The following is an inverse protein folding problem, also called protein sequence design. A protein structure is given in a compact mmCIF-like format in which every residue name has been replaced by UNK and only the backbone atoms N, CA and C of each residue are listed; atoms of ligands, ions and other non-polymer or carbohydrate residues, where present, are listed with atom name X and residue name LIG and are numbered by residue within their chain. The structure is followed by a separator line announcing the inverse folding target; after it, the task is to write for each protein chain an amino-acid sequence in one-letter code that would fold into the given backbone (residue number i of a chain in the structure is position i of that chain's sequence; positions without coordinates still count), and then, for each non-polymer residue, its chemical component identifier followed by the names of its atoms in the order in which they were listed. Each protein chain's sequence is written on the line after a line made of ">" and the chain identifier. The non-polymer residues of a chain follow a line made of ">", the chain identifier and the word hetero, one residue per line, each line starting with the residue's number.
data_IF_690988149733
#
_entry.id   IF_690988149733
#
_cell.length_a   1.000
_cell.length_b   1.000
_cell.length_c   1.000
_cell.angle_alpha   90.00
_cell.angle_beta   90.00
_cell.angle_gamma   90.00
#
_symmetry.space_group_name_H-M   'P 1'
#
loop_
_entity.id
_entity.type
_entity.pdbx_description
1 polymer ?
#
# COMPACT_ATOMS: atom_id res chain seq x y z
N UNK A 1 20.40 -69.60 5.39
CA UNK A 1 19.05 -69.97 5.49
C UNK A 1 18.41 -69.19 4.49
N UNK A 2 17.09 -70.13 3.94
CA UNK A 2 15.81 -69.93 3.20
C UNK A 2 15.99 -68.77 2.24
N UNK A 3 15.73 -68.00 1.16
CA UNK A 3 15.30 -68.70 -0.14
C UNK A 3 13.54 -68.54 0.24
N UNK A 4 13.17 -68.09 -0.55
CA UNK A 4 11.32 -68.01 -1.45
C UNK A 4 11.32 -66.51 -1.92
N UNK A 5 11.44 -66.07 -3.52
CA UNK A 5 10.36 -66.55 -4.36
C UNK A 5 9.08 -65.67 -4.67
N UNK A 6 9.28 -64.77 -5.56
CA UNK A 6 8.09 -64.84 -6.73
C UNK A 6 6.94 -64.27 -6.45
N UNK A 7 6.30 -63.17 -6.96
CA UNK A 7 5.41 -63.15 -7.81
C UNK A 7 5.74 -61.76 -8.47
N UNK A 8 5.96 -62.68 -10.17
CA UNK A 8 5.19 -62.00 -11.18
C UNK A 8 3.71 -61.67 -11.48
N UNK A 9 3.42 -60.60 -11.43
CA UNK A 9 2.17 -59.83 -11.85
C UNK A 9 2.02 -58.84 -13.15
N UNK A 10 2.00 -59.28 -14.26
CA UNK A 10 1.78 -58.91 -15.23
C UNK A 10 0.59 -58.14 -15.61
N UNK A 11 0.58 -56.89 -15.89
CA UNK A 11 -0.52 -55.76 -16.81
C UNK A 11 -0.39 -54.83 -17.31
N UNK A 12 -0.15 -54.64 -18.80
CA UNK A 12 0.13 -53.69 -19.69
C UNK A 12 -1.51 -53.01 -19.79
N UNK A 13 -1.23 -51.56 -18.90
CA UNK A 13 -1.99 -50.47 -19.36
C UNK A 13 -1.71 -49.61 -20.26
N UNK A 14 -1.76 -49.74 -21.33
CA UNK A 14 -1.63 -48.84 -22.55
C UNK A 14 -2.74 -47.40 -22.58
N UNK A 15 -2.41 -46.42 -21.82
CA UNK A 15 -3.73 -45.13 -22.12
C UNK A 15 -2.97 -43.69 -21.99
N UNK A 16 -2.46 -43.40 -22.54
CA UNK A 16 -3.20 -42.09 -23.40
C UNK A 16 -3.35 -40.65 -21.88
N UNK A 17 -2.16 -40.39 -21.65
CA UNK A 17 -2.23 -38.70 -21.00
C UNK A 17 -1.16 -38.07 -22.08
N UNK A 18 -1.68 -37.91 -23.42
CA UNK A 18 -1.21 -36.76 -24.09
C UNK A 18 -1.76 -35.74 -23.19
N UNK A 19 -1.78 -34.92 -22.14
CA UNK A 19 -1.79 -33.42 -21.89
C UNK A 19 -1.08 -33.05 -22.61
N UNK A 20 -1.85 -32.78 -23.67
CA UNK A 20 -1.45 -31.50 -24.75
C UNK A 20 -1.51 -30.18 -23.88
N UNK A 21 0.18 -29.65 -23.24
CA UNK A 21 -0.09 -28.27 -22.71
C UNK A 21 -0.26 -27.48 -23.61
N UNK A 22 -1.60 -27.18 -24.00
CA UNK A 22 -2.64 -26.21 -24.33
C UNK A 22 -1.95 -24.68 -23.93
N UNK A 23 -0.80 -24.01 -24.11
CA UNK A 23 -0.12 -23.20 -23.54
C UNK A 23 -1.15 -22.31 -23.89
N UNK A 24 -1.77 -21.35 -23.26
CA UNK A 24 -2.95 -20.32 -23.65
C UNK A 24 -2.17 -19.59 -23.96
N UNK A 25 -1.63 -19.13 -24.97
CA UNK A 25 -0.92 -17.76 -25.35
C UNK A 25 -2.20 -16.77 -25.16
N UNK A 26 -2.01 -15.69 -24.45
CA UNK A 26 -3.06 -14.98 -24.38
C UNK A 26 -2.83 -13.95 -24.99
N UNK A 27 -3.20 -13.60 -26.11
CA UNK A 27 -3.59 -12.55 -27.05
C UNK A 27 -3.43 -11.24 -26.67
N UNK A 28 -2.73 -10.78 -25.90
CA UNK A 28 -2.92 -9.33 -25.60
C UNK A 28 -3.50 -8.47 -26.71
N UNK A 29 -4.74 -7.82 -25.83
CA UNK A 29 -5.45 -6.78 -27.03
C UNK A 29 -4.50 -5.40 -26.87
N UNK A 30 -4.04 -4.93 -27.58
CA UNK A 30 -3.09 -3.79 -28.03
C UNK A 30 -3.97 -2.42 -26.89
N UNK A 31 -5.25 -2.18 -26.92
CA UNK A 31 -5.64 -1.50 -26.04
C UNK A 31 -5.63 -0.94 -24.85
N UNK A 32 -5.11 -2.47 -24.26
CA UNK A 32 -5.26 -2.04 -22.43
C UNK A 32 -3.63 -2.14 -22.49
N UNK A 33 -3.52 -1.33 -21.64
CA UNK A 33 -1.44 -1.39 -21.20
C UNK A 33 -1.08 -2.72 -20.73
N UNK A 34 -0.15 -3.34 -21.07
CA UNK A 34 0.18 -4.95 -20.55
C UNK A 34 -0.10 -4.71 -18.91
N UNK A 35 -0.55 -5.63 -18.39
CA UNK A 35 -1.06 -6.10 -17.02
C UNK A 35 0.26 -5.71 -15.76
N UNK A 36 1.50 -5.92 -16.83
CA UNK A 36 2.53 -5.88 -16.13
C UNK A 36 3.09 -4.00 -16.05
N UNK A 37 2.27 -3.08 -16.92
CA UNK A 37 2.87 -1.87 -16.81
C UNK A 37 2.20 -1.36 -15.92
N UNK A 38 0.80 -1.94 -16.15
CA UNK A 38 -0.21 -1.10 -14.58
C UNK A 38 0.77 -1.40 -13.15
N UNK A 39 0.85 -3.28 -13.57
CA UNK A 39 1.37 -3.29 -11.76
C UNK A 39 2.54 -2.19 -11.47
N UNK A 40 3.51 -2.34 -12.55
CA UNK A 40 4.37 -1.15 -11.94
C UNK A 40 4.48 -0.14 -11.65
N UNK A 41 3.29 0.09 -11.97
CA UNK A 41 2.99 1.67 -11.80
C UNK A 41 2.40 1.80 -10.92
N UNK A 42 1.30 0.78 -10.37
CA UNK A 42 0.21 0.54 -9.18
C UNK A 42 1.62 1.00 -7.67
N UNK A 43 2.57 -0.02 -8.11
CA UNK A 43 3.63 -0.46 -7.28
C UNK A 43 4.41 0.93 -7.06
N UNK A 44 5.11 1.80 -8.43
CA UNK A 44 5.52 3.00 -8.12
C UNK A 44 5.02 4.33 -7.53
N UNK A 45 3.34 4.07 -7.02
CA UNK A 45 2.32 4.70 -6.31
C UNK A 45 2.22 4.77 -5.37
N UNK A 46 2.31 3.57 -4.82
CA UNK A 46 2.22 3.09 -3.16
C UNK A 46 4.08 3.18 -2.74
N UNK A 47 4.85 2.97 -3.03
CA UNK A 47 6.16 3.46 -3.11
C UNK A 47 5.81 4.79 -2.73
N UNK A 48 5.84 5.83 -3.26
CA UNK A 48 5.59 6.95 -3.36
C UNK A 48 4.85 7.37 -1.57
N UNK A 49 3.82 7.24 -1.91
CA UNK A 49 3.16 6.94 -0.86
C UNK A 49 3.40 6.97 0.92
N UNK A 50 4.24 5.57 0.48
CA UNK A 50 4.89 5.67 2.01
C UNK A 50 6.43 5.41 1.89
N UNK A 51 6.80 6.34 0.68
CA UNK A 51 8.64 7.03 1.32
C UNK A 51 7.92 8.93 1.40
N UNK A 52 6.36 9.74 1.05
CA UNK A 52 5.63 10.75 1.55
C UNK A 52 6.05 10.49 3.01
N UNK A 53 4.50 9.13 3.43
CA UNK A 53 4.41 9.50 4.97
C UNK A 53 5.55 9.09 5.63
N UNK A 54 6.39 8.16 5.69
CA UNK A 54 8.10 7.97 6.62
C UNK A 54 8.46 9.38 6.75
N UNK A 55 8.44 10.49 5.29
CA UNK A 55 9.10 11.52 5.73
C UNK A 55 8.28 12.52 6.70
N UNK A 56 6.98 12.61 6.66
CA UNK A 56 5.70 13.15 6.80
C UNK A 56 5.93 12.93 8.49
N UNK A 57 6.15 11.76 8.76
CA UNK A 57 6.21 11.21 10.23
C UNK A 57 7.63 11.57 10.98
N UNK A 58 8.69 10.98 10.37
CA UNK A 58 9.77 11.61 10.76
C UNK A 58 10.06 13.16 11.25
N UNK A 59 9.32 13.78 10.17
CA UNK A 59 9.60 15.56 10.39
C UNK A 59 8.67 15.76 11.58
N UNK A 60 7.43 15.02 11.52
CA UNK A 60 6.15 15.42 12.87
C UNK A 60 7.38 14.90 14.30
N UNK A 61 7.77 13.86 14.14
CA UNK A 61 8.32 13.28 15.41
C UNK A 61 9.60 14.47 16.08
N UNK A 62 10.45 14.74 15.07
CA UNK A 62 11.49 15.39 15.20
C UNK A 62 11.10 16.80 16.05
N UNK A 63 9.90 17.12 15.07
CA UNK A 63 9.21 18.26 16.05
C UNK A 63 8.66 18.54 17.34
N UNK A 64 7.82 17.32 17.19
CA UNK A 64 7.67 17.31 18.84
C UNK A 64 8.57 16.67 19.88
N UNK A 65 9.47 16.46 19.51
CA UNK A 65 10.69 15.89 20.18
C UNK A 65 11.22 17.13 20.47
N UNK A 66 11.57 17.67 19.57
CA UNK A 66 12.20 19.72 19.82
C UNK A 66 11.46 20.63 20.74
N UNK A 67 10.04 20.25 20.76
CA UNK A 67 8.75 21.19 21.96
C UNK A 67 8.95 20.03 22.88
N UNK A 68 9.05 19.04 22.82
CA UNK A 68 9.29 18.84 24.60
C UNK A 68 10.43 18.73 25.18
N UNK A 69 11.68 18.62 24.92
CA UNK A 69 13.27 19.44 25.28
C UNK A 69 12.83 20.90 25.53
N UNK A 70 12.57 21.59 24.45
CA UNK A 70 12.32 22.71 24.67
C UNK A 70 11.24 23.29 26.25
N UNK A 71 10.25 22.25 26.25
CA UNK A 71 8.86 22.87 27.42
C UNK A 71 9.93 21.92 28.92
N UNK A 72 10.78 21.01 28.56
CA UNK A 72 11.42 20.32 29.49
C UNK A 72 12.61 21.94 29.98
N UNK A 73 12.80 21.74 29.51
CA UNK A 73 14.40 23.11 29.62
C UNK A 73 13.72 24.48 29.96
N UNK A 74 12.13 24.80 29.54
CA UNK A 74 11.47 25.99 30.35
C UNK A 74 11.52 25.90 31.65
N UNK A 75 10.80 24.20 31.80
CA UNK A 75 10.14 24.01 33.18
C UNK A 75 10.97 24.03 33.83
N UNK A 76 12.22 23.07 33.97
CA UNK A 76 13.76 23.15 34.57
C UNK A 76 14.17 24.52 35.00
N UNK A 77 14.09 24.82 33.98
CA UNK A 77 14.55 26.76 34.59
C UNK A 77 13.43 27.72 35.69
N UNK A 78 12.08 27.26 35.42
CA UNK A 78 11.33 27.91 35.80
C UNK A 78 11.35 27.67 37.20
N UNK A 79 11.47 26.14 37.60
CA UNK A 79 11.79 25.63 38.81
C UNK A 79 12.88 26.36 39.60
N UNK A 80 13.88 25.86 39.14
CA UNK A 80 15.47 26.92 39.56
C UNK A 80 14.61 28.46 40.15
N UNK A 81 14.56 29.08 38.87
CA UNK A 81 13.86 30.87 39.44
C UNK A 81 13.22 30.55 40.29
N UNK A 82 11.72 29.74 40.66
CA UNK A 82 11.38 29.28 41.82
C UNK A 82 11.81 29.48 43.15
N UNK A 83 13.29 29.03 43.31
CA UNK A 83 13.66 28.61 43.95
C UNK A 83 14.28 29.38 44.91
N UNK A 84 14.29 30.92 44.36
CA UNK A 84 15.16 31.95 45.17
C UNK A 84 14.55 32.64 46.25
N UNK A 85 14.90 31.98 47.58
CA UNK A 85 14.53 32.43 48.59
C UNK A 85 13.73 34.18 48.88
N UNK A 86 12.84 34.34 48.39
CA UNK A 86 12.12 35.96 48.82
C UNK A 86 11.77 35.80 50.34
N UNK A 87 12.75 36.69 51.47
CA UNK A 87 13.03 36.57 52.83
C UNK A 87 11.74 37.04 52.77
N UNK A 88 10.86 35.94 53.65
CA UNK A 88 9.90 36.16 54.89
C UNK A 88 9.05 35.41 55.18
N UNK A 89 9.23 34.53 56.36
CA UNK A 89 8.66 33.79 57.03
C UNK A 89 8.13 32.22 56.70
N UNK A 90 8.63 31.78 56.99
CA UNK A 90 8.64 30.39 57.57
C UNK A 90 7.37 29.83 57.19
N UNK A 91 6.94 29.32 56.57
CA UNK A 91 5.70 28.49 56.39
C UNK A 91 5.50 27.19 55.10
N UNK A 92 6.50 25.88 55.50
CA UNK A 92 6.39 24.68 55.07
C UNK A 92 5.25 24.15 53.74
N UNK A 93 5.84 24.84 52.68
CA UNK A 93 4.89 24.08 51.74
C UNK A 93 5.40 23.85 50.22
N UNK A 94 6.64 23.18 50.38
CA UNK A 94 7.24 22.27 49.38
C UNK A 94 6.35 21.51 48.60
N UNK A 95 4.95 20.83 49.14
CA UNK A 95 4.25 19.64 48.75
C UNK A 95 3.96 20.40 47.49
N UNK A 96 2.94 21.47 46.68
CA UNK A 96 2.24 21.83 45.65
C UNK A 96 3.84 22.09 45.08
N UNK A 97 5.18 22.51 45.04
CA UNK A 97 5.90 21.56 43.92
C UNK A 97 6.39 21.04 43.34
N UNK A 98 6.67 20.26 44.67
CA UNK A 98 6.58 18.30 44.01
C UNK A 98 5.53 18.22 43.22
N UNK A 99 4.31 18.28 43.46
CA UNK A 99 3.00 17.89 42.27
C UNK A 99 2.85 18.57 41.11
N UNK A 100 3.24 19.89 41.25
CA UNK A 100 3.60 20.46 39.92
C UNK A 100 5.05 19.98 39.09
N UNK A 101 6.25 19.54 39.71
CA UNK A 101 7.19 19.01 38.97
C UNK A 101 6.69 17.33 38.46
N UNK A 102 5.79 16.86 39.65
CA UNK A 102 5.09 15.54 38.56
C UNK A 102 4.17 15.49 37.81
N UNK A 103 2.87 17.08 37.90
CA UNK A 103 2.21 17.00 36.74
C UNK A 103 2.86 17.06 35.40
N UNK A 104 4.39 17.86 35.26
CA UNK A 104 5.01 18.24 34.16
C UNK A 104 5.76 17.08 33.44
N UNK A 105 6.38 16.20 34.42
CA UNK A 105 6.83 15.01 34.32
C UNK A 105 6.01 14.02 33.60
N UNK A 106 5.03 14.09 34.01
CA UNK A 106 3.93 13.61 34.01
C UNK A 106 3.22 13.53 31.90
N UNK A 107 2.85 15.12 31.83
CA UNK A 107 3.17 15.33 30.39
C UNK A 107 3.72 15.18 29.56
N UNK A 108 4.85 15.40 29.78
CA UNK A 108 6.38 15.60 29.28
C UNK A 108 6.45 13.44 28.58
N UNK A 109 6.22 12.55 29.75
CA UNK A 109 6.31 11.17 29.39
C UNK A 109 4.73 11.04 28.34
N UNK A 110 3.80 11.44 28.76
CA UNK A 110 2.79 11.24 26.97
C UNK A 110 3.15 12.14 26.40
N UNK A 111 4.00 12.88 25.59
CA UNK A 111 4.30 13.64 24.79
C UNK A 111 5.31 12.35 24.02
N UNK A 112 6.32 11.84 24.86
CA UNK A 112 6.78 11.43 24.53
C UNK A 112 6.79 9.35 23.87
N UNK A 113 5.68 9.32 24.56
CA UNK A 113 4.80 7.79 23.96
C UNK A 113 4.32 8.49 22.85
N UNK A 114 3.54 9.50 22.69
CA UNK A 114 3.07 9.99 20.99
C UNK A 114 4.23 10.06 20.26
N UNK A 115 5.18 10.81 20.65
CA UNK A 115 6.61 11.27 19.76
C UNK A 115 7.14 9.43 19.38
N UNK A 116 7.35 8.45 20.25
CA UNK A 116 7.86 6.87 19.78
C UNK A 116 6.75 6.52 18.88
N UNK A 117 5.01 6.65 19.07
CA UNK A 117 4.25 5.89 17.86
C UNK A 117 4.62 6.20 16.29
N UNK A 118 4.54 7.98 16.36
CA UNK A 118 5.01 8.16 14.94
C UNK A 118 6.53 7.64 14.47
N UNK A 119 7.42 7.92 15.44
CA UNK A 119 8.69 7.32 15.04
C UNK A 119 8.58 6.28 14.34
N UNK A 120 7.81 5.26 15.34
CA UNK A 120 7.54 3.68 14.71
C UNK A 120 6.87 3.27 13.49
N UNK A 121 5.63 4.20 13.39
CA UNK A 121 4.60 4.51 11.97
C UNK A 121 5.80 4.75 10.67
N UNK A 122 6.54 5.96 11.57
CA UNK A 122 7.54 6.40 10.10
C UNK A 122 8.68 5.04 9.42
N UNK A 123 9.11 4.24 10.68
CA UNK A 123 10.05 3.39 10.57
C UNK A 123 9.23 2.10 9.36
N UNK A 124 7.82 2.06 9.59
CA UNK A 124 6.86 0.80 9.43
C UNK A 124 6.80 1.27 7.80
N UNK A 125 6.41 2.12 7.47
CA UNK A 125 6.36 3.03 5.91
C UNK A 125 7.74 2.91 5.36
N UNK A 126 8.56 3.10 6.12
CA UNK A 126 9.85 2.62 5.61
C UNK A 126 10.46 1.82 5.01
N UNK A 127 10.12 0.79 5.92
CA UNK A 127 10.68 -0.94 5.80
C UNK A 127 9.52 -0.99 4.49
N UNK A 128 7.81 -0.97 4.60
CA UNK A 128 7.01 -1.26 3.71
C UNK A 128 7.38 -0.84 2.32
N UNK A 129 7.85 0.53 2.12
CA UNK A 129 8.96 1.27 0.63
C UNK A 129 9.58 0.25 0.36
N UNK A 130 10.60 0.02 1.11
CA UNK A 130 12.36 -1.01 1.13
C UNK A 130 11.57 -2.41 0.55
N UNK A 131 10.23 -2.73 0.96
CA UNK A 131 10.21 -4.22 0.58
C UNK A 131 9.28 -4.06 -1.06
N UNK A 132 8.69 -2.82 -1.15
CA UNK A 132 8.09 -2.92 -2.33
C UNK A 132 9.25 -2.31 -3.82
N UNK A 133 10.29 -1.59 -3.13
CA UNK A 133 11.35 -1.70 -3.80
C UNK A 133 11.84 -3.13 -4.44
N UNK A 134 12.28 -3.91 -3.57
CA UNK A 134 12.38 -5.76 -3.94
C UNK A 134 11.66 -6.17 -4.96
N UNK A 135 10.46 -5.83 -4.38
CA UNK A 135 9.25 -6.38 -5.35
C UNK A 135 9.44 -5.85 -6.82
N UNK A 136 9.32 -4.65 -6.76
CA UNK A 136 9.15 -4.01 -8.00
C UNK A 136 10.88 -4.02 -8.86
N UNK A 137 11.79 -4.95 -8.29
CA UNK A 137 13.05 -4.90 -9.02
C UNK A 137 13.08 -5.75 -9.38
N UNK A 138 12.16 -7.73 -8.32
CA UNK A 138 12.05 -8.84 -8.88
C UNK A 138 11.07 -8.53 -10.43
N UNK A 139 9.87 -7.95 -10.06
CA UNK A 139 9.10 -7.67 -11.83
C UNK A 139 9.92 -7.40 -12.57
N UNK A 140 10.68 -6.11 -12.41
CA UNK A 140 11.73 -5.96 -13.42
C UNK A 140 12.65 -6.96 -14.21
N UNK A 141 13.08 -7.69 -13.28
CA UNK A 141 13.97 -8.98 -13.63
C UNK A 141 13.49 -10.30 -14.18
N UNK A 142 11.67 -10.56 -13.86
CA UNK A 142 10.92 -11.30 -14.53
C UNK A 142 10.89 -10.66 -16.04
N UNK A 143 10.45 -9.51 -16.21
CA UNK A 143 9.91 -9.29 -17.25
C UNK A 143 11.20 -8.42 -18.40
N UNK A 144 12.58 -8.59 -17.65
CA UNK A 144 13.06 -7.31 -18.59
C UNK A 144 14.45 -8.79 -19.08
N UNK A 145 14.69 -9.43 -18.11
CA UNK A 145 15.31 -10.69 -19.11
C UNK A 145 15.10 -12.15 -19.45
N UNK A 146 13.98 -12.38 -18.83
CA UNK A 146 13.32 -14.19 -18.86
C UNK A 146 12.43 -14.17 -20.08
N UNK A 147 12.88 -13.35 -20.76
CA UNK A 147 11.91 -13.70 -22.42
C UNK A 147 12.81 -15.31 -22.01
N UNK A 148 11.96 -16.42 -21.84
CA UNK A 148 12.67 -17.54 -22.79
C UNK A 148 13.19 -17.40 -24.36
N UNK A 149 13.77 -18.51 -24.73
CA UNK A 149 14.36 -18.34 -26.27
C UNK A 149 13.05 -18.28 -27.03
N UNK A 150 12.27 -18.29 -26.99
CA UNK A 150 10.62 -18.57 -27.97
C UNK A 150 10.15 -17.09 -27.17
N UNK A 151 10.45 -16.48 -26.44
CA UNK A 151 9.69 -14.89 -26.44
C UNK A 151 8.65 -15.40 -25.10
N UNK A 152 8.51 -16.42 -24.44
CA UNK A 152 6.88 -16.14 -23.80
C UNK A 152 7.87 -16.12 -21.98
N UNK A 153 6.76 -15.12 -21.04
CA UNK A 153 7.04 -14.90 -19.88
C UNK A 153 6.68 -16.44 -19.23
N UNK A 154 7.97 -16.29 -18.13
CA UNK A 154 7.64 -17.88 -17.62
C UNK A 154 6.69 -17.56 -16.27
N UNK A 155 5.44 -17.98 -16.24
CA UNK A 155 4.23 -17.72 -15.34
C UNK A 155 4.03 -18.29 -13.97
N UNK A 156 5.15 -19.56 -13.91
CA UNK A 156 5.38 -20.03 -12.40
C UNK A 156 5.88 -18.74 -11.53
N UNK A 157 7.04 -18.29 -12.16
CA UNK A 157 8.00 -17.39 -11.42
C UNK A 157 6.91 -15.62 -10.86
N UNK A 158 5.96 -15.46 -12.55
CA UNK A 158 4.74 -14.74 -11.98
C UNK A 158 3.62 -14.92 -11.67
N UNK A 159 3.42 -15.75 -10.81
CA UNK A 159 1.94 -16.14 -10.15
C UNK A 159 2.44 -15.93 -8.25
N UNK A 160 4.48 -16.44 -8.69
CA UNK A 160 5.00 -16.75 -7.19
C UNK A 160 4.90 -15.05 -6.86
N UNK A 161 5.56 -14.16 -7.20
CA UNK A 161 5.85 -13.14 -7.49
C UNK A 161 4.44 -12.38 -7.14
N UNK A 162 3.08 -12.20 -8.08
CA UNK A 162 1.59 -11.93 -7.83
C UNK A 162 1.74 -12.38 -6.04
N UNK A 163 1.74 -13.47 -6.01
CA UNK A 163 1.73 -13.62 -3.98
C UNK A 163 2.37 -12.83 -3.17
N UNK A 164 3.58 -12.95 -3.08
CA UNK A 164 4.53 -12.62 -2.81
C UNK A 164 4.30 -10.72 -2.72
N UNK A 165 3.69 -10.06 -3.53
CA UNK A 165 3.29 -9.00 -3.80
C UNK A 165 1.70 -8.79 -2.97
N UNK A 166 1.14 -9.59 -2.79
CA UNK A 166 -0.38 -9.49 -2.12
C UNK A 166 0.04 -9.55 -0.58
N UNK A 167 0.81 -10.49 -0.30
CA UNK A 167 1.11 -10.55 1.07
C UNK A 167 1.82 -9.27 1.79
N UNK A 168 3.00 -8.70 0.59
CA UNK A 168 3.21 -7.56 1.23
C UNK A 168 2.26 -6.41 1.38
N UNK A 169 1.28 -6.33 0.30
CA UNK A 169 -0.14 -5.53 0.47
C UNK A 169 -0.97 -5.32 1.65
N UNK A 170 -0.94 -7.00 2.52
CA UNK A 170 -1.70 -7.20 3.46
C UNK A 170 -0.78 -6.96 4.77
N UNK A 171 0.81 -6.91 4.94
CA UNK A 171 1.29 -6.82 5.99
C UNK A 171 1.53 -5.04 5.80
N UNK A 172 1.48 -4.26 4.90
CA UNK A 172 1.78 -2.79 4.50
C UNK A 172 1.05 -2.15 5.58
N UNK A 173 1.78 -1.23 6.34
CA UNK A 173 0.60 0.11 6.95
C UNK A 173 -0.50 0.94 6.60
N UNK A 174 -1.70 0.64 6.51
CA UNK A 174 -2.58 1.63 5.77
C UNK A 174 -2.19 2.90 5.27
N UNK A 175 -2.47 3.09 4.16
CA UNK A 175 -2.37 4.23 3.24
C UNK A 175 -3.54 5.42 3.53
N UNK A 176 -3.39 6.25 3.87
CA UNK A 176 -4.40 7.38 3.42
C UNK A 176 -5.12 7.69 1.96
N UNK A 177 -6.75 7.58 1.66
CA UNK A 177 -7.10 7.53 0.18
C UNK A 177 -6.37 9.09 -0.38
N UNK A 178 -7.14 9.87 0.62
CA UNK A 178 -6.38 11.25 -0.15
C UNK A 178 -5.33 11.38 -0.53
N UNK A 179 -3.93 10.72 0.32
CA UNK A 179 -3.01 11.17 -0.38
C UNK A 179 -2.51 9.96 -1.63
N UNK A 180 -3.05 8.79 -1.16
CA UNK A 180 -2.84 7.95 -2.55
C UNK A 180 -3.41 8.43 -3.92
N UNK A 181 -4.58 9.21 -3.79
CA UNK A 181 -4.82 10.04 -4.88
C UNK A 181 -3.63 10.91 -5.35
N UNK A 182 -3.52 11.84 -4.07
CA UNK A 182 -2.65 12.74 -4.85
C UNK A 182 -1.15 11.99 -5.34
N UNK A 183 -1.15 11.43 -4.90
CA UNK A 183 0.82 10.67 -5.24
C UNK A 183 0.32 10.24 -6.65
N UNK A 184 -1.37 9.47 -6.94
CA UNK A 184 -1.51 8.99 -8.45
C UNK A 184 -1.48 9.96 -9.29
N UNK A 185 -2.24 11.55 -9.09
CA UNK A 185 -2.20 12.50 -9.85
C UNK A 185 -0.71 13.05 -10.17
N UNK A 186 0.21 13.43 -9.30
CA UNK A 186 1.49 13.44 -9.71
C UNK A 186 2.37 12.84 -10.32
N UNK A 187 1.84 11.37 -10.11
CA UNK A 187 2.96 9.86 -11.67
C UNK A 187 2.24 10.21 -12.66
N UNK A 188 0.50 10.72 -12.94
CA UNK A 188 0.18 10.80 -14.23
C UNK A 188 0.53 12.31 -15.10
N UNK A 189 0.58 13.07 -13.91
CA UNK A 189 1.40 14.67 -14.59
C UNK A 189 2.58 14.39 -15.14
N UNK A 190 3.24 13.50 -14.24
CA UNK A 190 5.01 13.20 -14.63
C UNK A 190 5.10 12.70 -15.86
N UNK A 191 3.92 11.87 -16.52
CA UNK A 191 4.18 10.70 -17.63
C UNK A 191 3.77 11.73 -18.58
N UNK A 192 2.84 12.52 -18.41
CA UNK A 192 2.11 13.50 -19.19
C UNK A 192 3.69 14.71 -19.79
N UNK A 193 4.09 15.43 -19.10
CA UNK A 193 4.67 16.33 -18.83
C UNK A 193 6.54 15.53 -19.35
N UNK A 194 6.53 14.36 -19.58
CA UNK A 194 7.66 13.63 -20.22
C UNK A 194 7.19 13.16 -21.43
N UNK A 195 5.97 13.12 -21.58
CA UNK A 195 5.13 12.55 -22.93
C UNK A 195 5.08 14.64 -23.96
N UNK A 196 5.10 15.51 -23.41
CA UNK A 196 5.24 16.38 -24.22
C UNK A 196 6.36 16.78 -24.32
N UNK A 197 7.84 16.71 -23.62
CA UNK A 197 8.82 17.09 -23.68
C UNK A 197 9.53 16.19 -24.71
N UNK A 198 9.37 15.12 -24.76
CA UNK A 198 9.38 13.89 -25.68
C UNK A 198 8.71 14.30 -27.53
N UNK A 199 7.24 14.68 -26.96
CA UNK A 199 6.92 15.52 -29.23
C UNK A 199 7.72 16.69 -29.35
N UNK A 200 8.12 17.32 -28.61
CA UNK A 200 9.23 18.69 -28.54
C UNK A 200 10.72 18.70 -29.21
N UNK A 201 10.94 17.03 -28.69
CA UNK A 201 12.61 17.23 -29.28
C UNK A 201 12.84 16.24 -30.58
N UNK A 202 10.66 15.67 -30.69
CA UNK A 202 11.22 14.99 -32.14
C UNK A 202 10.46 15.70 -33.10
N UNK A 203 9.45 16.89 -32.80
CA UNK A 203 8.94 18.09 -33.45
C UNK A 203 10.13 19.08 -34.68
N UNK A 204 11.73 18.93 -34.18
CA UNK A 204 12.96 19.65 -34.22
C UNK A 204 13.68 18.57 -35.22
N UNK A 205 12.94 17.50 -35.79
CA UNK A 205 13.51 16.96 -36.41
C UNK A 205 13.04 14.99 -36.85
N UNK A 206 12.19 15.42 -38.02
CA UNK A 206 11.62 14.49 -39.10
C UNK A 206 10.39 13.75 -38.37
N UNK A 207 9.33 14.50 -38.98
CA UNK A 207 8.04 13.61 -38.91
C UNK A 207 7.77 12.62 -38.95
N UNK A 208 7.18 11.46 -37.93
CA UNK A 208 6.50 10.10 -38.33
C UNK A 208 5.17 10.48 -38.50
N UNK A 209 4.85 10.95 -39.06
CA UNK A 209 3.42 10.72 -39.69
C UNK A 209 2.66 9.31 -39.31
N UNK A 210 2.17 9.36 -37.91
CA UNK A 210 1.97 7.45 -37.73
C UNK A 210 1.06 7.14 -36.45
N UNK A 211 2.00 8.25 -35.79
CA UNK A 211 1.27 7.75 -34.77
C UNK A 211 0.00 8.47 -33.50
N UNK A 212 -1.34 8.78 -33.93
CA UNK A 212 -1.98 9.23 -33.67
C UNK A 212 -2.62 8.15 -32.61
N UNK A 213 -1.76 7.66 -31.46
CA UNK A 213 -2.25 7.11 -30.05
C UNK A 213 -3.15 7.58 -29.77
N UNK A 214 -4.13 7.11 -29.31
CA UNK A 214 -5.74 8.08 -28.68
C UNK A 214 -4.91 7.48 -27.24
N UNK A 215 -4.89 8.76 -26.97
CA UNK A 215 -4.60 8.83 -25.30
C UNK A 215 -6.37 9.06 -25.08
N UNK A 216 -6.98 8.42 -24.95
CA UNK A 216 -8.66 7.91 -24.34
C UNK A 216 -7.50 7.45 -23.46
N UNK A 217 -7.90 7.94 -22.00
CA UNK A 217 -7.40 7.25 -20.85
C UNK A 217 -9.01 6.87 -20.16
N UNK A 218 -8.99 5.64 -20.53
CA UNK A 218 -9.99 5.14 -20.02
C UNK A 218 -10.14 4.40 -18.34
N UNK A 219 -10.61 5.16 -17.91
CA UNK A 219 -10.11 5.05 -16.42
C UNK A 219 -11.21 3.39 -16.55
N UNK A 220 -10.68 2.28 -15.67
CA UNK A 220 -11.25 1.26 -15.75
C UNK A 220 -10.89 1.64 -13.97
N UNK A 221 -12.32 2.05 -13.81
CA UNK A 221 -12.74 2.25 -12.21
C UNK A 221 -13.41 1.08 -12.11
N UNK A 222 -12.39 -0.11 -11.42
CA UNK A 222 -12.28 -1.19 -10.53
C UNK A 222 -13.61 -0.97 -9.27
N UNK A 223 -13.70 -0.02 -9.19
CA UNK A 223 -14.49 0.18 -7.81
C UNK A 223 -16.31 0.34 -8.14
N UNK A 224 -16.70 0.66 -9.66
CA UNK A 224 -17.57 -0.03 -9.68
C UNK A 224 -18.32 -1.51 -9.53
N UNK A 225 -18.30 -1.39 -8.62
CA UNK A 225 -19.11 -3.16 -8.24
C UNK A 225 -20.53 -2.25 -8.78
N UNK A 226 -21.27 -2.96 -9.49
CA UNK A 226 -22.36 -3.02 -10.15
C UNK A 226 -22.88 -3.92 -8.68
N UNK A 227 -23.40 -2.95 -8.27
CA UNK A 227 -24.85 -3.21 -6.78
C UNK A 227 -25.95 -2.88 -7.69
N UNK A 228 -26.11 -4.15 -8.79
CA UNK A 228 -27.13 -4.20 -9.40
C UNK A 228 -28.36 -5.68 -9.13
N UNK A 229 -28.59 -5.31 -7.75
CA UNK A 229 -29.06 -6.62 -6.95
C UNK A 229 -29.72 -5.80 -5.23
N UNK A 230 -30.27 -5.38 -6.13
CA UNK A 230 -31.54 -4.29 -4.62
C UNK A 230 -32.90 -4.50 -5.12
N UNK A 231 -32.96 -5.25 -6.28
CA UNK A 231 -34.58 -4.93 -7.09
C UNK A 231 -35.84 -6.25 -6.92
N UNK A 232 -34.97 -6.79 -6.01
CA UNK A 232 -35.61 -8.58 -5.81
C UNK A 232 -36.48 -8.17 -4.20
N UNK A 233 -36.08 -7.14 -3.33
CA UNK A 233 -36.84 -7.44 -1.80
C UNK A 233 -37.92 -6.20 -1.81
N UNK A 234 -38.25 -5.62 -2.56
CA UNK A 234 -39.31 -4.54 -2.39
C UNK A 234 -40.61 -5.06 -2.96
N UNK A 235 -40.51 -6.06 -3.59
CA UNK A 235 -41.98 -6.85 -4.53
C UNK A 235 -42.24 -7.83 -3.10
N UNK A 236 -41.55 -8.53 -2.47
CA UNK A 236 -41.96 -9.36 -1.27
C UNK A 236 -42.87 -8.32 -0.09
N UNK A 237 -42.29 -7.64 0.11
CA UNK A 237 -43.26 -6.83 1.37
C UNK A 237 -44.37 -6.12 0.76
N UNK A 238 -44.21 -5.23 -0.58
CA UNK A 238 -46.23 -5.73 -1.34
C UNK A 238 -46.66 -6.42 -0.90
N UNK A 239 -46.47 -7.50 -1.27
CA UNK A 239 -47.31 -8.86 -1.47
C UNK A 239 -47.90 -9.31 -0.33
N UNK A 240 -47.47 -9.11 1.01
CA UNK A 240 -47.50 -9.10 2.39
C UNK A 240 -48.83 -8.51 2.90
N UNK A 241 -48.78 -7.18 2.39
CA UNK A 241 -49.59 -6.24 2.62
C UNK A 241 -50.93 -6.09 2.41
N UNK A 242 -50.92 -6.31 0.95
CA UNK A 242 -52.39 -7.14 1.06
C UNK A 242 -52.81 -7.70 1.11
N UNK A 243 -52.12 -9.17 1.61
CA UNK A 243 -53.30 -10.21 2.23
C UNK A 243 -53.73 -10.27 3.66
N UNK A 244 -53.27 -9.00 4.41
CA UNK A 244 -53.67 -8.93 5.60
C UNK A 244 -54.63 -8.22 5.54
N UNK A 245 -55.01 -7.64 4.47
CA UNK A 245 -56.86 -6.42 4.54
C UNK A 245 -57.45 -7.39 4.25
N UNK A 246 -57.31 -7.78 3.54
CA UNK A 246 -58.02 -9.08 2.94
C UNK A 246 -58.57 -10.22 4.01
N UNK A 247 -58.03 -10.17 5.40
CA UNK A 247 -58.99 -11.25 5.84
C UNK A 247 -59.42 -10.18 7.44
N UNK A 248 -59.49 -9.21 6.96
CA UNK A 248 -59.82 -8.46 8.27
C UNK A 248 -61.03 -7.62 8.03
N UNK A 249 -61.81 -7.99 6.63
CA UNK A 249 -62.97 -7.51 6.16
C UNK A 249 -64.19 -8.79 6.36
#
# INVERSE_FOLDING_TARGET
>A
MSSSRVSDGNSPAKENEKEGSRGSTLKFNKKHPRPIEAWSRAISIRQACHSSLSTKYAKFDKSMNTVNVTLTALSSSAIFASMHPTGGSSGTSYLPFGAGAIAVASTILQSVQKALQYAQLAEQHKVANRQLTKIKFRLEVITGENFEDDGTLNMERLTEWVREYEDLLESAPIIPQYLFEKEREKVALREEGEAWEYMKNDSDGKIIAGMKRTSSFVYVDDNKQDDDDSTVENETMKAKKTKRVSEAM
#
